data_IF_874493547406
#
_entry.id   IF_874493547406
#
_cell.length_a   1.000
_cell.length_b   1.000
_cell.length_c   1.000
_cell.angle_alpha   90.00
_cell.angle_beta   90.00
_cell.angle_gamma   90.00
#
_symmetry.space_group_name_H-M   'P 1'
#
loop_
_entity.id
_entity.type
_entity.pdbx_description
1 polymer ?
#
# COMPACT_ATOMS: atom_id res chain seq x y z
N UNK A 1 -24.27 -2.70 -27.00
CA UNK A 1 -24.60 -2.17 -25.87
C UNK A 1 -23.80 -2.62 -24.78
N UNK A 2 -23.32 -3.65 -24.39
CA UNK A 2 -22.10 -3.85 -23.64
C UNK A 2 -21.00 -3.17 -23.76
N UNK A 3 -20.17 -3.50 -25.44
CA UNK A 3 -18.87 -2.89 -25.83
C UNK A 3 -19.12 -1.05 -25.44
N UNK A 4 -19.77 -0.84 -25.78
CA UNK A 4 -20.27 0.69 -25.63
C UNK A 4 -20.08 0.84 -23.87
N UNK A 5 -20.89 0.20 -22.77
CA UNK A 5 -20.12 0.39 -21.61
C UNK A 5 -18.78 0.21 -21.27
N UNK A 6 -18.31 -0.43 -21.39
CA UNK A 6 -16.74 -1.05 -21.69
C UNK A 6 -15.99 0.20 -21.71
N UNK A 7 -16.03 0.68 -22.78
CA UNK A 7 -15.63 1.85 -23.72
C UNK A 7 -15.19 3.19 -23.05
N UNK A 8 -16.77 3.51 -22.54
CA UNK A 8 -17.13 4.75 -21.85
C UNK A 8 -16.24 4.70 -20.35
N UNK A 9 -16.48 3.31 -19.85
CA UNK A 9 -15.64 3.24 -18.48
C UNK A 9 -14.81 3.35 -18.39
N UNK A 10 -13.58 3.15 -19.16
CA UNK A 10 -12.12 2.79 -20.04
C UNK A 10 -11.76 4.52 -20.35
N UNK A 11 -12.57 5.18 -20.86
CA UNK A 11 -12.39 6.67 -21.45
C UNK A 11 -12.45 7.47 -20.09
N UNK A 12 -13.27 7.71 -18.99
CA UNK A 12 -13.94 7.70 -17.96
C UNK A 12 -12.71 7.53 -16.72
N UNK A 13 -11.71 6.51 -16.68
CA UNK A 13 -11.00 6.08 -15.48
C UNK A 13 -9.37 6.54 -16.63
N UNK A 14 -9.29 6.78 -17.50
CA UNK A 14 -8.07 7.57 -18.20
C UNK A 14 -8.18 8.81 -17.40
N UNK A 15 -9.30 9.47 -17.97
CA UNK A 15 -9.72 11.05 -17.51
C UNK A 15 -9.44 11.39 -16.12
N UNK A 16 -9.98 10.06 -14.95
CA UNK A 16 -9.79 10.46 -13.26
C UNK A 16 -8.21 10.60 -13.10
N UNK A 17 -7.22 9.26 -14.07
CA UNK A 17 -5.84 9.26 -13.84
C UNK A 17 -5.15 10.46 -13.96
N UNK A 18 -5.78 11.19 -15.51
CA UNK A 18 -4.86 12.42 -15.72
C UNK A 18 -5.44 13.42 -14.48
N UNK A 19 -6.16 13.27 -13.98
CA UNK A 19 -6.87 14.67 -13.21
C UNK A 19 -6.39 14.55 -11.67
N UNK A 20 -5.86 13.38 -11.22
CA UNK A 20 -4.81 13.34 -9.89
C UNK A 20 -3.79 13.78 -10.44
N UNK A 21 -3.37 14.41 -8.92
CA UNK A 21 -1.91 14.66 -8.69
C UNK A 21 -1.09 13.69 -8.37
N UNK A 22 -0.33 13.05 -9.89
CA UNK A 22 0.82 12.57 -9.35
C UNK A 22 1.99 12.91 -8.04
N UNK A 23 2.11 11.92 -7.19
CA UNK A 23 2.95 12.56 -6.18
C UNK A 23 4.28 12.92 -6.61
N UNK A 24 5.31 13.57 -6.13
CA UNK A 24 6.27 13.94 -5.87
C UNK A 24 6.86 13.02 -5.59
N UNK A 25 8.48 12.85 -5.78
CA UNK A 25 9.55 12.33 -5.18
C UNK A 25 9.83 12.19 -3.49
N UNK A 26 9.68 13.33 -3.48
CA UNK A 26 9.87 13.74 -1.96
C UNK A 26 8.93 13.33 -1.11
N UNK A 27 7.68 13.60 -1.37
CA UNK A 27 6.05 13.04 -0.79
C UNK A 27 6.24 11.69 -0.27
N UNK A 28 6.32 10.59 -2.11
CA UNK A 28 6.66 9.48 -1.90
C UNK A 28 7.33 8.93 -0.98
N UNK A 29 8.98 9.47 -0.70
CA UNK A 29 10.05 9.01 0.16
C UNK A 29 9.57 9.55 1.69
N UNK A 30 9.04 10.45 1.67
CA UNK A 30 8.47 10.70 3.05
C UNK A 30 7.70 9.79 3.93
N UNK A 31 6.69 9.51 3.18
CA UNK A 31 5.51 8.61 3.27
C UNK A 31 6.00 7.20 3.50
N UNK A 32 7.00 6.64 2.60
CA UNK A 32 7.47 5.45 2.27
C UNK A 32 8.34 5.14 3.55
N UNK A 33 8.90 6.35 4.14
CA UNK A 33 9.86 5.93 5.21
C UNK A 33 9.00 5.83 6.63
N UNK A 34 8.16 6.90 7.13
CA UNK A 34 7.05 5.94 8.02
C UNK A 34 6.57 5.51 7.84
N UNK A 35 5.88 4.86 6.80
CA UNK A 35 5.47 3.11 6.59
C UNK A 35 6.38 1.93 6.70
N UNK A 36 7.92 1.94 6.06
CA UNK A 36 8.60 1.19 6.45
C UNK A 36 9.01 1.56 7.97
N UNK A 37 9.14 2.18 8.86
CA UNK A 37 9.11 2.45 10.24
C UNK A 37 8.17 1.42 10.76
N UNK A 38 7.28 1.66 10.64
CA UNK A 38 5.51 0.87 10.77
C UNK A 38 5.75 -0.36 10.61
N UNK A 39 6.30 -0.56 9.63
CA UNK A 39 6.03 -2.04 9.02
C UNK A 39 7.51 -3.12 9.34
N UNK A 40 8.36 -2.46 10.11
CA UNK A 40 9.26 -2.70 10.83
C UNK A 40 8.99 -2.97 12.31
N UNK A 41 8.17 -2.24 12.64
CA UNK A 41 7.73 -1.88 13.82
C UNK A 41 6.92 -3.02 14.48
N UNK A 42 6.15 -3.55 13.84
CA UNK A 42 4.93 -4.35 13.63
C UNK A 42 5.49 -5.55 13.34
N UNK A 43 6.36 -5.79 12.69
CA UNK A 43 6.97 -7.39 12.01
C UNK A 43 7.73 -8.03 13.55
N UNK A 44 8.61 -6.21 14.21
CA UNK A 44 9.46 -6.96 15.33
C UNK A 44 9.16 -7.14 16.23
N UNK A 45 7.44 -6.62 16.59
CA UNK A 45 6.52 -6.69 17.69
C UNK A 45 5.84 -8.54 17.84
N UNK A 46 5.64 -8.61 16.36
CA UNK A 46 5.35 -10.17 15.90
C UNK A 46 6.33 -11.26 15.76
N UNK A 47 7.40 -11.00 15.86
CA UNK A 47 8.46 -11.96 15.69
C UNK A 47 9.35 -11.78 17.16
N UNK A 48 8.81 -11.02 18.17
CA UNK A 48 9.26 -11.01 19.46
C UNK A 48 8.42 -12.18 19.80
N UNK A 49 6.80 -11.81 19.77
CA UNK A 49 5.74 -13.48 20.22
C UNK A 49 6.05 -14.18 19.58
N UNK A 50 6.46 -14.55 18.40
CA UNK A 50 6.70 -15.68 18.07
C UNK A 50 7.70 -16.63 18.69
N UNK A 51 8.87 -16.41 19.02
CA UNK A 51 10.07 -16.13 19.91
C UNK A 51 10.03 -16.64 20.76
N UNK A 52 8.53 -15.74 21.65
CA UNK A 52 8.32 -15.94 23.19
C UNK A 52 7.63 -17.24 23.32
N UNK A 53 6.83 -17.28 22.31
CA UNK A 53 6.27 -19.06 21.92
C UNK A 53 6.57 -19.93 21.95
N UNK A 54 7.68 -19.82 21.06
CA UNK A 54 8.47 -21.13 20.75
C UNK A 54 9.33 -21.73 21.89
N UNK A 55 9.52 -20.72 22.77
CA UNK A 55 10.60 -20.61 23.77
C UNK A 55 9.84 -21.30 25.32
N UNK A 56 8.41 -21.00 25.45
CA UNK A 56 7.49 -21.63 26.22
C UNK A 56 7.14 -22.61 26.10
N UNK A 57 7.00 -23.30 24.72
CA UNK A 57 6.53 -24.32 23.84
C UNK A 57 7.43 -25.56 24.00
N UNK A 58 8.75 -24.83 23.83
CA UNK A 58 9.68 -25.98 24.43
C UNK A 58 9.85 -26.38 25.91
#
# INVERSE_FOLDING_TARGET
MVLDRISRAYKDMIRILRLTRKPKKSEFLETAKVTGIGMLAIGFIGFIILILFELIRR
#
